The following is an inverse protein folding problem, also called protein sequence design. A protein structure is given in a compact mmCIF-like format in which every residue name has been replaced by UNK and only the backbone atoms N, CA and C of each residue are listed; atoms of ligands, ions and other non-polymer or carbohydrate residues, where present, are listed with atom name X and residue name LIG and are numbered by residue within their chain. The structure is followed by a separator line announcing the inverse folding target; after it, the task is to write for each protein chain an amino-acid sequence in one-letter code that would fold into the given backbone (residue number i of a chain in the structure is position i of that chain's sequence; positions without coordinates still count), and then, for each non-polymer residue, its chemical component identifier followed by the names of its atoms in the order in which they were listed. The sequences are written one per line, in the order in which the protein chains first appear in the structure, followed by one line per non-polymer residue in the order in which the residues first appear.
data_IF_788259273098
#
_entry.id   IF_788259273098
#
_cell.length_a   1.000
_cell.length_b   1.000
_cell.length_c   1.000
_cell.angle_alpha   90.00
_cell.angle_beta   90.00
_cell.angle_gamma   90.00
#
_symmetry.space_group_name_H-M   'P 1'
#
loop_
_entity.id
_entity.type
_entity.pdbx_description
1 polymer ?
#
# COMPACT_ATOMS: atom_id res chain seq x y z
N UNK A 1 -26.87 -11.66 -6.99
CA UNK A 1 -28.25 -10.82 -7.22
C UNK A 1 -28.11 -9.78 -7.58
N UNK A 2 -28.34 -8.91 -8.70
CA UNK A 2 -28.55 -7.64 -9.09
C UNK A 2 -29.95 -6.91 -8.52
N UNK A 3 -29.05 -6.15 -7.44
CA UNK A 3 -30.13 -5.02 -6.69
C UNK A 3 -30.62 -3.97 -7.77
N UNK A 4 -31.85 -4.16 -7.76
CA UNK A 4 -32.52 -3.13 -8.57
C UNK A 4 -32.14 -1.50 -8.29
N UNK A 5 -31.05 -1.20 -8.11
CA UNK A 5 -30.80 0.46 -7.15
C UNK A 5 -31.85 1.72 -7.73
N UNK A 6 -32.21 1.59 -8.82
CA UNK A 6 -33.61 3.07 -8.89
C UNK A 6 -34.36 2.86 -8.15
N UNK A 7 -34.75 1.87 -7.41
CA UNK A 7 -35.88 2.01 -6.33
C UNK A 7 -35.15 2.00 -4.76
N UNK A 8 -34.37 1.98 -4.57
CA UNK A 8 -33.55 2.17 -3.32
C UNK A 8 -33.84 3.23 -2.76
N UNK A 9 -34.18 3.69 -1.36
CA UNK A 9 -34.16 5.09 -0.91
C UNK A 9 -33.01 5.38 -0.56
N UNK A 10 -32.19 6.85 -0.28
CA UNK A 10 -31.63 7.82 0.19
C UNK A 10 -30.83 7.03 1.34
N UNK A 11 -31.82 6.47 2.49
CA UNK A 11 -31.38 5.51 3.72
C UNK A 11 -30.86 4.65 3.32
N UNK A 12 -31.20 3.30 2.79
CA UNK A 12 -31.03 2.20 2.35
C UNK A 12 -29.53 2.18 1.72
N UNK A 13 -29.50 3.25 0.43
CA UNK A 13 -28.56 3.14 0.03
C UNK A 13 -27.33 3.37 1.14
N UNK A 14 -27.38 4.66 1.24
CA UNK A 14 -26.03 4.91 2.80
C UNK A 14 -26.20 3.68 3.03
N UNK A 15 -26.94 2.85 3.59
CA UNK A 15 -26.75 1.57 5.20
C UNK A 15 -26.30 0.55 4.13
N UNK A 16 -26.20 0.76 2.91
CA UNK A 16 -25.15 -0.53 1.86
C UNK A 16 -24.01 -0.11 1.78
N UNK A 17 -23.95 1.00 1.65
CA UNK A 17 -22.22 1.84 1.41
C UNK A 17 -21.64 1.64 2.59
N UNK A 18 -22.36 1.35 3.90
CA UNK A 18 -21.49 1.29 5.36
C UNK A 18 -21.59 0.49 5.40
N UNK A 19 -22.49 -0.92 5.14
CA UNK A 19 -21.93 -2.11 5.06
C UNK A 19 -20.43 -2.61 4.58
N UNK A 20 -20.96 -2.16 2.72
CA UNK A 20 -19.43 -2.46 2.29
C UNK A 20 -18.23 -1.90 2.68
N UNK A 21 -18.58 -0.95 3.62
CA UNK A 21 -17.12 -0.24 4.05
C UNK A 21 -16.63 -1.55 5.80
N UNK A 22 -17.61 -1.37 6.02
CA UNK A 22 -17.64 -2.28 7.61
C UNK A 22 -16.82 -4.46 7.54
N UNK A 23 -17.79 -4.07 6.00
CA UNK A 23 -17.62 -5.57 6.08
C UNK A 23 -15.84 -6.25 4.70
N UNK A 24 -15.39 -4.74 4.39
CA UNK A 24 -14.51 -4.52 3.52
C UNK A 24 -14.35 -5.28 2.06
N UNK A 25 -16.00 -5.08 1.71
CA UNK A 25 -16.30 -5.87 0.20
C UNK A 25 -15.87 -4.92 -0.47
N UNK A 26 -15.28 -5.48 -1.52
CA UNK A 26 -14.97 -4.67 -3.02
C UNK A 26 -16.09 -4.26 -4.26
N UNK A 27 -16.87 -3.87 -3.95
CA UNK A 27 -18.11 -4.03 -5.09
C UNK A 27 -17.98 -2.57 -5.47
N UNK A 28 -16.99 -2.32 -6.68
CA UNK A 28 -16.39 -0.82 -6.97
C UNK A 28 -18.01 -0.53 -7.90
N UNK A 29 -17.92 -1.63 -8.87
CA UNK A 29 -19.13 -1.56 -9.92
C UNK A 29 -20.63 -1.26 -9.08
N UNK A 30 -20.87 -1.74 -8.26
CA UNK A 30 -22.58 -1.44 -7.49
C UNK A 30 -22.03 0.45 -6.92
N UNK A 31 -21.00 0.26 -5.84
CA UNK A 31 -20.43 1.51 -5.33
C UNK A 31 -20.80 2.80 -6.59
N UNK A 32 -20.39 2.75 -7.98
CA UNK A 32 -20.22 3.38 -8.78
C UNK A 32 -21.45 3.53 -9.62
N UNK A 33 -22.56 2.69 -9.70
CA UNK A 33 -23.95 2.53 -10.40
C UNK A 33 -24.73 3.48 -9.19
N UNK A 34 -24.93 2.63 -7.51
CA UNK A 34 -25.43 3.58 -6.73
C UNK A 34 -25.09 5.12 -6.38
N UNK A 35 -23.95 5.50 -6.35
CA UNK A 35 -23.67 6.62 -6.84
C UNK A 35 -23.87 7.65 -8.11
N UNK A 36 -24.00 6.97 -9.12
CA UNK A 36 -24.07 7.77 -9.99
C UNK A 36 -26.24 7.75 -10.12
N UNK A 37 -26.69 6.54 -9.58
CA UNK A 37 -28.39 7.04 -9.50
C UNK A 37 -28.94 7.64 -8.85
N UNK A 38 -28.66 7.26 -7.54
CA UNK A 38 -28.78 7.85 -6.22
C UNK A 38 -28.50 9.78 -5.74
N UNK A 39 -27.20 8.95 -5.55
CA UNK A 39 -26.67 10.59 -4.42
C UNK A 39 -25.79 11.83 -5.71
N UNK A 40 -25.75 11.20 -7.17
CA UNK A 40 -24.66 12.15 -7.61
C UNK A 40 -25.43 13.53 -8.00
N UNK A 41 -26.62 13.84 -7.73
CA UNK A 41 -27.56 14.95 -8.41
C UNK A 41 -27.73 15.96 -6.84
N UNK A 42 -27.75 15.07 -5.22
CA UNK A 42 -27.90 16.12 -4.49
C UNK A 42 -27.03 15.19 -3.49
N UNK A 43 -25.68 15.35 -3.07
CA UNK A 43 -24.51 15.14 -2.38
C UNK A 43 -25.46 15.99 -0.92
N UNK A 44 -26.68 16.44 -0.48
CA UNK A 44 -26.89 17.28 0.86
C UNK A 44 -27.40 16.04 1.63
N UNK A 45 -28.00 14.96 1.17
CA UNK A 45 -28.28 13.80 1.45
C UNK A 45 -27.76 12.87 2.45
N UNK A 46 -26.54 13.30 2.21
CA UNK A 46 -25.27 12.12 2.84
C UNK A 46 -25.19 13.05 4.10
N UNK A 47 -25.50 14.01 4.63
CA UNK A 47 -25.17 14.38 5.80
C UNK A 47 -23.83 14.39 6.30
N UNK A 48 -23.79 13.54 7.33
CA UNK A 48 -22.74 13.86 8.35
C UNK A 48 -21.75 12.95 7.53
N UNK A 49 -22.02 11.76 6.77
CA UNK A 49 -21.14 10.59 6.06
C UNK A 49 -20.89 10.93 4.97
N UNK A 50 -21.38 11.86 4.40
CA UNK A 50 -20.69 12.77 3.28
C UNK A 50 -19.21 12.70 2.71
N UNK A 51 -18.18 12.62 3.63
CA UNK A 51 -17.03 12.62 3.45
C UNK A 51 -16.71 10.74 2.83
N UNK A 52 -16.95 10.25 4.15
CA UNK A 52 -16.54 8.51 4.29
C UNK A 52 -17.35 7.68 2.40
N UNK A 53 -18.27 8.63 2.06
CA UNK A 53 -19.41 7.89 0.98
C UNK A 53 -18.25 8.51 -0.38
N UNK A 54 -17.67 10.03 -0.47
CA UNK A 54 -16.67 10.08 -1.35
C UNK A 54 -15.91 9.68 -1.30
N UNK A 55 -15.19 9.29 -0.60
CA UNK A 55 -13.66 8.50 -0.34
C UNK A 55 -13.86 7.37 -0.56
N UNK A 56 -14.81 6.42 -0.11
CA UNK A 56 -15.45 4.88 -1.18
C UNK A 56 -15.44 5.29 -2.39
N UNK A 57 -16.54 6.40 -3.09
CA UNK A 57 -16.66 6.54 -4.52
C UNK A 57 -15.12 6.93 -5.28
N UNK A 58 -14.64 7.48 -4.23
CA UNK A 58 -12.60 7.82 -5.44
C UNK A 58 -12.56 6.54 -5.34
N UNK A 59 -12.15 5.30 -4.05
CA UNK A 59 -11.78 4.41 -5.18
C UNK A 59 -12.17 3.25 -5.92
N UNK A 60 -13.62 3.11 -5.37
CA UNK A 60 -14.46 2.44 -6.41
C UNK A 60 -14.29 3.29 -7.83
N UNK A 61 -14.23 4.50 -8.08
CA UNK A 61 -14.26 4.79 -9.71
C UNK A 61 -12.76 4.96 -10.06
N UNK A 62 -11.85 4.70 -9.23
CA UNK A 62 -10.43 4.41 -9.84
C UNK A 62 -10.02 3.24 -10.18
N UNK A 63 -11.01 1.84 -9.59
CA UNK A 63 -11.39 0.66 -9.86
C UNK A 63 -11.57 0.51 -11.21
N UNK A 64 -12.95 1.19 -11.32
CA UNK A 64 -13.73 1.41 -12.42
C UNK A 64 -13.31 2.08 -13.97
N UNK A 65 -12.23 2.39 -13.46
CA UNK A 65 -11.67 3.51 -14.42
C UNK A 65 -12.49 4.89 -14.74
N UNK A 66 -13.24 5.41 -13.76
CA UNK A 66 -14.19 6.43 -14.03
C UNK A 66 -13.58 7.69 -13.27
N UNK A 67 -12.49 8.12 -13.67
CA UNK A 67 -11.42 9.13 -13.30
C UNK A 67 -12.29 10.40 -13.32
N UNK A 68 -13.00 11.02 -14.02
CA UNK A 68 -14.26 11.93 -13.98
C UNK A 68 -14.44 11.75 -12.93
N UNK A 69 -15.70 10.61 -12.09
CA UNK A 69 -16.14 10.88 -11.16
C UNK A 69 -15.28 10.98 -9.89
N UNK A 70 -13.92 10.51 -9.84
CA UNK A 70 -12.64 10.20 -8.75
C UNK A 70 -12.52 12.01 -8.85
N UNK A 71 -12.44 12.46 -10.25
CA UNK A 71 -11.60 13.94 -9.98
C UNK A 71 -12.72 14.71 -9.45
N UNK A 72 -14.28 14.59 -9.36
CA UNK A 72 -15.30 15.54 -8.90
C UNK A 72 -15.21 15.17 -7.77
N UNK A 73 -15.17 13.85 -7.17
CA UNK A 73 -15.01 13.86 -5.25
C UNK A 73 -13.52 14.30 -4.50
N UNK A 74 -12.97 14.16 -5.31
CA UNK A 74 -11.77 14.86 -4.74
C UNK A 74 -11.80 16.26 -4.87
N UNK A 75 -12.46 16.73 -5.62
CA UNK A 75 -12.44 18.55 -6.02
C UNK A 75 -13.58 19.13 -4.51
N UNK A 76 -14.47 18.05 -4.52
CA UNK A 76 -15.47 19.01 -3.60
C UNK A 76 -14.62 18.27 -1.75
N UNK A 77 -13.95 17.35 -1.61
CA UNK A 77 -13.11 17.00 -0.38
C UNK A 77 -11.76 17.62 -0.21
N UNK A 78 -11.21 18.53 -1.45
CA UNK A 78 -10.32 19.53 -1.39
C UNK A 78 -10.93 20.80 -1.15
N UNK A 79 -12.10 21.18 -1.16
CA UNK A 79 -12.56 22.35 -0.80
C UNK A 79 -13.02 22.38 0.40
N UNK A 80 -13.71 21.81 0.76
CA UNK A 80 -14.18 21.10 2.42
C UNK A 80 -12.85 21.29 3.13
N UNK A 81 -11.97 20.21 3.12
CA UNK A 81 -10.23 20.18 3.68
C UNK A 81 -9.10 20.54 2.75
N UNK A 82 -9.06 21.99 2.82
CA UNK A 82 -7.98 22.44 2.64
C UNK A 82 -6.47 22.41 2.92
N UNK A 83 -5.27 21.41 1.67
CA UNK A 83 -4.32 20.97 2.50
C UNK A 83 -4.33 19.79 2.87
N UNK A 84 -5.31 19.23 3.39
CA UNK A 84 -5.37 17.79 3.85
C UNK A 84 -4.87 16.95 3.13
N UNK A 85 -3.76 16.37 4.18
CA UNK A 85 -3.00 14.87 3.31
C UNK A 85 -3.95 13.96 3.21
N UNK A 86 -4.67 13.53 3.36
CA UNK A 86 -5.71 12.89 3.37
C UNK A 86 -6.22 12.87 1.99
N UNK A 87 -6.83 14.05 1.71
CA UNK A 87 -7.37 14.21 0.50
C UNK A 87 -6.23 14.57 -0.71
N UNK A 88 -4.82 15.32 0.05
CA UNK A 88 -3.60 14.55 -0.95
C UNK A 88 -3.14 13.25 -1.66
N UNK A 89 -3.82 12.28 -0.88
CA UNK A 89 -3.25 10.85 -0.85
C UNK A 89 -4.34 10.74 -1.87
N UNK A 90 -5.43 10.88 -2.15
CA UNK A 90 -6.65 10.83 -3.07
C UNK A 90 -5.95 11.03 -4.68
N UNK A 91 -5.36 12.46 -4.35
CA UNK A 91 -4.77 12.98 -5.80
C UNK A 91 -3.77 12.13 -5.93
N UNK A 92 -3.01 11.54 -5.58
CA UNK A 92 -1.76 10.77 -5.46
C UNK A 92 -2.23 9.52 -6.14
N UNK A 93 -3.32 8.97 -5.58
CA UNK A 93 -3.86 7.46 -5.82
C UNK A 93 -4.46 7.67 -7.61
N UNK A 94 -5.63 8.84 -8.16
CA UNK A 94 -5.71 9.09 -9.14
C UNK A 94 -4.69 9.55 -10.16
N UNK A 95 -3.77 10.23 -9.89
CA UNK A 95 -2.53 10.02 -10.66
C UNK A 95 -1.25 8.90 -11.14
N UNK A 96 -1.34 7.93 -10.05
CA UNK A 96 -1.09 6.59 -10.16
C UNK A 96 -1.93 5.78 -10.96
N UNK A 97 -3.30 5.84 -10.90
CA UNK A 97 -4.34 5.34 -11.54
C UNK A 97 -4.42 5.48 -13.43
N UNK A 98 -3.89 6.47 -13.57
CA UNK A 98 -3.96 7.36 -14.97
C UNK A 98 -2.65 7.26 -15.50
N UNK A 99 -1.66 6.13 -14.54
CA UNK A 99 -0.10 5.93 -15.11
C UNK A 99 0.75 7.76 -14.94
N UNK A 100 0.00 8.56 -14.33
CA UNK A 100 1.25 9.80 -14.02
C UNK A 100 2.14 9.79 -13.29
N UNK A 101 2.66 8.44 -13.22
CA UNK A 101 3.54 7.99 -12.09
C UNK A 101 4.31 9.26 -11.62
N UNK A 102 5.01 10.31 -12.42
CA UNK A 102 6.06 11.44 -11.59
C UNK A 102 5.63 12.34 -10.96
N UNK A 103 3.86 13.13 -11.36
CA UNK A 103 3.24 13.82 -10.85
C UNK A 103 2.62 13.12 -9.35
N UNK A 104 2.17 11.62 -9.62
CA UNK A 104 1.64 11.10 -8.29
C UNK A 104 2.88 11.24 -6.81
N UNK A 105 4.00 11.03 -7.82
CA UNK A 105 5.10 10.02 -6.67
C UNK A 105 5.87 12.10 -5.64
N UNK A 106 5.76 13.03 -7.02
CA UNK A 106 5.77 14.48 -6.35
C UNK A 106 4.59 14.73 -5.40
N UNK A 107 3.49 14.58 -5.37
CA UNK A 107 2.16 14.51 -4.30
C UNK A 107 2.85 14.10 -2.88
N UNK A 108 3.18 12.74 -3.27
CA UNK A 108 3.74 11.92 -2.12
C UNK A 108 4.81 12.16 -1.45
N UNK A 109 5.83 12.61 -2.05
CA UNK A 109 7.51 13.49 -1.55
C UNK A 109 6.62 14.68 -0.57
N UNK A 110 5.88 15.69 -1.24
CA UNK A 110 5.15 16.75 -0.76
C UNK A 110 4.53 16.07 0.69
N UNK A 111 3.58 15.22 0.94
CA UNK A 111 2.77 14.69 1.90
C UNK A 111 4.10 14.48 2.69
N UNK A 112 5.00 13.40 2.27
CA UNK A 112 6.10 12.95 3.20
C UNK A 112 7.23 14.08 3.71
N UNK A 113 7.25 15.05 3.08
CA UNK A 113 8.57 16.39 3.57
C UNK A 113 7.10 16.78 4.57
N UNK A 114 5.94 16.84 4.40
CA UNK A 114 5.06 17.93 5.63
C UNK A 114 5.07 16.80 6.82
N UNK A 115 4.80 15.31 6.86
CA UNK A 115 5.02 14.64 8.09
C UNK A 115 5.71 13.36 8.01
N UNK A 116 7.27 13.51 8.12
CA UNK A 116 8.03 11.95 7.83
C UNK A 116 7.11 10.94 8.38
N UNK A 117 6.15 10.94 9.70
CA UNK A 117 6.07 9.60 10.19
C UNK A 117 4.12 9.42 9.33
N UNK A 118 4.26 9.89 8.39
CA UNK A 118 3.56 9.37 7.35
C UNK A 118 3.89 7.53 7.12
N UNK A 119 3.39 6.61 7.45
CA UNK A 119 3.95 5.25 6.93
C UNK A 119 3.04 4.98 5.59
N UNK A 120 1.69 5.30 5.55
CA UNK A 120 0.67 4.95 4.07
C UNK A 120 1.22 5.47 3.09
N UNK A 121 1.74 7.20 2.70
CA UNK A 121 2.07 7.96 1.72
C UNK A 121 3.86 6.87 1.29
N UNK A 122 4.58 6.50 2.27
CA UNK A 122 5.92 5.90 2.07
C UNK A 122 5.40 4.74 1.08
N UNK A 123 4.84 3.97 1.90
CA UNK A 123 4.13 2.68 1.42
C UNK A 123 3.34 2.91 -0.13
N UNK A 124 2.94 3.34 -0.84
CA UNK A 124 2.45 3.77 -1.58
C UNK A 124 3.79 4.38 -2.74
N UNK A 125 5.02 5.26 -2.20
CA UNK A 125 5.75 5.68 -2.87
C UNK A 125 6.82 4.09 -3.48
N UNK A 126 6.82 3.44 -2.91
CA UNK A 126 7.69 1.95 -3.15
C UNK A 126 6.50 1.08 -3.63
N UNK A 127 5.29 1.32 -3.85
CA UNK A 127 4.25 0.64 -4.96
C UNK A 127 4.43 0.69 -6.36
N UNK A 128 4.32 2.23 -6.30
CA UNK A 128 4.40 3.32 -7.47
C UNK A 128 6.09 2.74 -8.23
N UNK A 129 6.88 2.61 -7.27
CA UNK A 129 8.54 2.39 -7.94
C UNK A 129 8.28 1.11 -8.71
N UNK A 130 7.79 -0.08 -7.80
CA UNK A 130 7.52 -1.66 -8.21
C UNK A 130 6.87 -1.45 -9.44
N UNK A 131 5.74 -0.77 -9.60
CA UNK A 131 4.71 -0.61 -10.88
C UNK A 131 5.76 0.32 -12.20
N UNK A 132 6.73 0.88 -11.72
CA UNK A 132 7.39 1.34 -13.39
C UNK A 132 8.43 0.80 -13.36
N UNK A 133 8.44 -0.95 -12.24
CA UNK A 133 9.85 -1.83 -12.41
C UNK A 133 11.16 -1.22 -11.85
N UNK A 134 11.17 -0.23 -10.97
CA UNK A 134 12.33 0.43 -10.64
C UNK A 134 12.58 -0.13 -9.28
N UNK A 135 12.66 -1.45 -9.07
CA UNK A 135 13.17 -2.62 -8.13
C UNK A 135 14.07 -2.53 -7.11
N UNK A 136 15.32 -1.89 -7.53
CA UNK A 136 16.65 -1.09 -6.99
C UNK A 136 16.06 0.14 -6.28
N UNK A 137 15.29 0.85 -6.46
CA UNK A 137 15.04 2.37 -5.64
C UNK A 137 13.58 1.78 -4.55
N UNK A 138 13.11 0.78 -5.33
CA UNK A 138 11.77 0.47 -4.24
C UNK A 138 12.62 0.16 -2.54
N UNK A 139 13.62 -1.36 -3.51
CA UNK A 139 14.24 -1.74 -2.15
C UNK A 139 15.07 -0.84 -1.30
N UNK A 140 15.71 0.38 -1.91
CA UNK A 140 16.37 1.36 -0.80
C UNK A 140 15.37 2.47 -0.68
N UNK A 141 14.30 2.87 -0.49
CA UNK A 141 12.76 3.53 -0.19
C UNK A 141 12.37 2.58 0.99
N UNK A 142 12.21 0.88 0.99
CA UNK A 142 11.46 0.25 1.72
C UNK A 142 12.51 -0.09 2.76
N UNK A 143 13.90 -0.03 2.81
CA UNK A 143 15.17 -0.20 3.90
C UNK A 143 15.01 1.28 4.19
N UNK A 144 14.74 2.44 3.59
CA UNK A 144 14.67 3.76 4.57
C UNK A 144 13.61 3.81 5.25
N UNK A 145 12.39 3.03 4.95
CA UNK A 145 11.33 3.29 5.60
C UNK A 145 11.51 2.15 6.73
N UNK A 146 12.13 1.23 6.85
CA UNK A 146 11.79 0.15 7.60
C UNK A 146 12.81 0.40 8.71
N UNK A 147 13.90 1.34 8.76
CA UNK A 147 14.76 2.05 9.69
C UNK A 147 14.20 3.05 11.03
N UNK A 148 12.84 3.90 10.02
CA UNK A 148 11.59 4.37 10.61
C UNK A 148 10.69 3.45 11.22
N UNK A 149 10.05 2.48 10.63
CA UNK A 149 9.32 1.81 11.03
C UNK A 149 9.48 0.18 11.37
N UNK A 150 10.36 0.04 11.97
CA UNK A 150 10.77 -1.11 12.17
C UNK A 150 10.05 -2.59 12.95
N UNK A 151 9.32 -2.27 13.48
CA UNK A 151 7.61 -3.26 13.75
C UNK A 151 6.82 -3.20 12.55
N UNK A 152 6.83 -2.61 11.23
CA UNK A 152 6.27 -3.31 10.10
C UNK A 152 6.18 -4.54 9.57
N UNK A 153 5.70 -5.04 9.80
CA UNK A 153 5.97 -6.92 9.56
C UNK A 153 5.87 -7.27 8.24
N UNK A 154 4.53 -6.35 7.44
CA UNK A 154 4.30 -6.25 6.42
C UNK A 154 5.66 -5.82 5.19
N UNK A 155 6.13 -4.75 5.67
CA UNK A 155 7.23 -4.27 5.25
C UNK A 155 8.53 -5.16 5.22
N UNK A 156 8.85 -5.32 6.33
CA UNK A 156 9.72 -7.03 6.47
C UNK A 156 9.56 -8.09 4.94
N UNK A 157 8.44 -8.58 5.11
CA UNK A 157 7.93 -9.50 4.13
C UNK A 157 7.96 -8.86 2.74
N UNK A 158 7.48 -7.37 2.61
CA UNK A 158 7.99 -7.15 1.36
C UNK A 158 9.18 -7.09 0.62
N UNK A 159 9.84 -6.40 1.46
CA UNK A 159 11.58 -6.17 1.62
C UNK A 159 12.08 -7.58 1.10
N UNK A 160 11.89 -8.97 1.94
CA UNK A 160 12.34 -10.18 1.43
C UNK A 160 11.48 -10.68 -0.17
N UNK A 161 10.79 -10.42 -0.17
CA UNK A 161 9.91 -10.09 -2.12
C UNK A 161 10.49 -10.13 -2.34
N UNK A 162 11.26 -8.89 -2.35
CA UNK A 162 11.57 -7.93 -3.60
C UNK A 162 13.27 -8.62 -3.42
N UNK A 163 13.94 -9.01 -2.79
CA UNK A 163 15.17 -9.27 -2.97
C UNK A 163 14.92 -10.92 -3.41
N UNK A 164 14.09 -11.68 -2.97
CA UNK A 164 14.10 -13.36 -3.97
C UNK A 164 14.03 -12.50 -5.29
N UNK A 165 12.93 -12.03 -5.65
CA UNK A 165 12.35 -11.78 -7.25
C UNK A 165 14.17 -11.41 -8.03
N UNK A 166 14.73 -10.49 -6.91
CA UNK A 166 16.04 -10.35 -7.66
C UNK A 166 16.75 -10.93 -8.20
N UNK A 167 17.23 -11.78 -7.09
CA UNK A 167 17.85 -13.14 -7.52
C UNK A 167 17.24 -14.70 -8.06
N UNK A 168 16.33 -14.49 -8.25
CA UNK A 168 15.38 -15.07 -8.98
C UNK A 168 15.34 -14.54 -10.71
N UNK A 169 16.00 -13.67 -10.75
CA UNK A 169 15.87 -12.94 -12.25
C UNK A 169 17.52 -12.81 -12.59
N UNK A 170 18.26 -12.80 -11.21
CA UNK A 170 19.94 -13.03 -11.97
C UNK A 170 20.03 -14.09 -12.37
N UNK A 171 19.46 -15.16 -11.73
CA UNK A 171 19.61 -16.90 -11.85
C UNK A 171 19.24 -17.17 -12.72
N UNK A 172 17.51 -16.18 -13.56
CA UNK A 172 17.51 -17.24 -14.83
C UNK A 172 18.43 -16.56 -15.62
N UNK A 173 18.56 -14.64 -15.96
CA UNK A 173 19.50 -14.85 -16.96
C UNK A 173 20.56 -15.62 -16.55
N UNK A 174 20.90 -15.87 -15.65
CA UNK A 174 22.52 -16.38 -15.57
C UNK A 174 22.12 -18.28 -16.21
N UNK A 175 20.73 -18.82 -16.16
CA UNK A 175 20.66 -20.01 -16.68
C UNK A 175 20.64 -19.74 -17.74
N UNK A 176 20.23 -18.98 -19.02
CA UNK A 176 19.93 -18.44 -19.86
C UNK A 176 21.07 -18.37 -20.61
N UNK A 177 22.36 -17.98 -20.35
CA UNK A 177 23.65 -17.62 -20.68
C UNK A 177 24.64 -18.71 -20.95
N UNK A 178 23.88 -19.46 -21.27
CA UNK A 178 24.73 -20.87 -21.12
C UNK A 178 26.16 -21.38 -20.70
N UNK A 179 27.06 -20.73 -19.98
CA UNK A 179 27.92 -21.12 -19.62
C UNK A 179 27.52 -21.94 -18.27
N UNK A 180 28.63 -22.87 -18.62
CA UNK A 180 28.05 -24.28 -17.72
C UNK A 180 29.47 -23.94 -16.18
N UNK A 181 30.73 -23.36 -16.84
CA UNK A 181 31.84 -23.26 -15.62
C UNK A 181 31.49 -22.62 -14.53
N UNK A 182 30.97 -21.22 -15.11
CA UNK A 182 30.13 -19.71 -14.13
C UNK A 182 29.07 -20.54 -12.99
N UNK A 183 28.28 -22.02 -13.43
CA UNK A 183 26.96 -22.66 -13.25
C UNK A 183 27.74 -23.32 -11.84
N UNK A 184 28.78 -23.68 -11.92
CA UNK A 184 29.54 -23.97 -10.54
C UNK A 184 30.23 -23.57 -9.30
N UNK A 185 30.51 -21.86 -9.73
CA UNK A 185 30.77 -20.71 -9.19
C UNK A 185 29.81 -20.24 -8.15
N UNK A 186 28.70 -20.31 -8.74
CA UNK A 186 27.48 -19.70 -8.10
C UNK A 186 26.85 -20.54 -7.54
N UNK A 187 26.82 -21.61 -7.85
CA UNK A 187 26.26 -22.89 -6.77
C UNK A 187 27.40 -23.02 -5.85
N UNK A 188 28.35 -22.73 -5.82
CA UNK A 188 29.81 -22.75 -4.75
C UNK A 188 29.08 -21.29 -3.80
N UNK A 189 28.71 -20.02 -4.65
CA UNK A 189 29.02 -18.84 -3.84
C UNK A 189 27.42 -18.90 -3.00
N UNK A 190 26.20 -19.14 -3.82
CA UNK A 190 24.80 -19.54 -2.92
C UNK A 190 25.16 -20.44 -1.93
N UNK A 191 25.63 -21.55 -2.26
CA UNK A 191 26.04 -22.70 -0.54
C UNK A 191 26.87 -22.11 0.32
N UNK A 192 27.65 -21.51 0.09
CA UNK A 192 28.15 -20.32 1.04
C UNK A 192 27.77 -18.93 1.85
N UNK A 193 26.99 -18.26 0.90
CA UNK A 193 26.10 -17.40 1.11
C UNK A 193 24.92 -18.22 1.86
N UNK A 194 24.14 -18.89 1.90
CA UNK A 194 23.05 -19.95 2.87
C UNK A 194 24.12 -20.40 3.93
N UNK A 195 25.35 -21.00 3.66
CA UNK A 195 26.17 -21.44 5.21
C UNK A 195 26.59 -20.49 6.09
N UNK A 196 26.76 -18.99 5.47
CA UNK A 196 27.26 -17.94 5.89
C UNK A 196 25.71 -17.27 6.76
N UNK A 197 24.74 -17.19 6.39
CA UNK A 197 23.54 -16.77 6.58
C UNK A 197 23.29 -17.79 7.88
N UNK A 198 23.65 -19.58 7.70
CA UNK A 198 23.04 -19.95 8.37
C UNK A 198 24.19 -20.49 9.86
N UNK A 199 25.08 -19.98 9.54
CA UNK A 199 26.60 -19.52 10.60
C UNK A 199 26.40 -18.17 11.33
N UNK A 200 25.79 -16.90 10.59
CA UNK A 200 25.59 -15.47 11.14
C UNK A 200 24.30 -16.14 12.11
N UNK A 201 23.17 -16.88 11.68
CA UNK A 201 22.03 -17.11 12.64
C UNK A 201 22.53 -17.96 13.73
N UNK A 202 23.36 -19.03 13.74
CA UNK A 202 23.68 -20.02 14.98
C UNK A 202 25.03 -19.19 16.04
N UNK A 203 25.56 -17.90 14.94
CA UNK A 203 26.41 -17.24 16.07
C UNK A 203 25.30 -16.24 16.87
N UNK A 204 24.00 -15.62 16.23
CA UNK A 204 23.61 -14.77 16.74
C UNK A 204 22.49 -15.54 17.86
N UNK A 205 22.11 -17.14 17.15
CA UNK A 205 21.52 -18.42 18.69
C UNK A 205 22.70 -18.54 19.69
N UNK A 206 23.77 -18.30 19.64
CA UNK A 206 24.96 -18.90 20.15
C UNK A 206 25.58 -17.67 21.21
N UNK A 207 25.09 -16.25 20.87
CA UNK A 207 25.27 -15.31 21.92
C UNK A 207 24.14 -15.11 23.59
N UNK A 208 24.87 -15.23 24.61
CA UNK A 208 23.78 -15.05 25.31
C UNK A 208 22.56 -14.21 25.37
N UNK A 209 21.18 -14.38 25.84
CA UNK A 209 19.97 -13.40 25.00
C UNK A 209 20.36 -12.05 25.78
N UNK A 210 21.39 -11.50 24.80
CA UNK A 210 21.00 -9.69 25.31
C UNK A 210 19.47 -9.94 25.86
N UNK A 211 19.34 -9.00 26.84
CA UNK A 211 17.26 -8.80 27.20
C UNK A 211 16.48 -8.30 26.21
N UNK A 212 15.86 -8.86 24.99
CA UNK A 212 15.13 -8.61 24.02
C UNK A 212 14.38 -7.32 24.76
N UNK A 213 14.10 -6.34 24.18
CA UNK A 213 13.09 -5.33 24.60
C UNK A 213 11.77 -5.91 24.64
N UNK A 214 11.55 -7.22 24.24
CA UNK A 214 10.40 -7.87 24.48
C UNK A 214 10.42 -8.68 25.66
N UNK A 215 11.45 -8.97 26.61
CA UNK A 215 11.64 -9.84 27.76
C UNK A 215 11.59 -8.82 28.88
N UNK A 216 12.21 -7.54 28.45
CA UNK A 216 12.17 -6.16 29.83
C UNK A 216 10.80 -5.76 29.38
N UNK A 217 10.06 -6.12 28.67
CA UNK A 217 8.30 -5.30 28.52
C UNK A 217 7.64 -6.20 29.12
N UNK A 218 7.81 -7.37 29.01
CA UNK A 218 7.34 -8.96 29.79
C UNK A 218 7.72 -8.68 31.65
N UNK A 219 8.98 -8.39 31.96
CA UNK A 219 9.12 -8.32 33.11
C UNK A 219 8.44 -7.10 34.00
N UNK A 220 8.29 -5.42 32.91
CA UNK A 220 7.65 -4.66 33.52
C UNK A 220 6.08 -4.94 33.60
N UNK A 221 5.22 -5.66 32.71
CA UNK A 221 4.07 -5.85 33.44
C UNK A 221 3.58 -6.97 34.15
N UNK A 222 4.45 -7.98 34.70
CA UNK A 222 4.51 -8.89 35.83
C UNK A 222 4.36 -8.45 37.52
N UNK A 223 5.01 -7.18 37.36
CA UNK A 223 5.28 -6.05 38.38
C UNK A 223 4.68 -5.18 38.62
N UNK A 224 2.77 -5.02 38.80
CA UNK A 224 2.25 -4.31 39.69
C UNK A 224 0.97 -4.93 39.33
#
# INVERSE_FOLDING_TARGET
MSYNFEELTYSEAKDLFRQWRENNERRSEDVIELWTTVFSDDLSKLGNEKHLVLEQVIYAALDCHAYGVATMCIYILSNEFPGSMRVMRHKAALLEAKEQYDEALEVLDGIIKADETNSAARKRRVAILKAQGLITEAIKELVDYLKKFMSDVEAWQELCSLYLQVTNNLLNHYKSAGNSSKRKEVWKLCQWAQSSAARRQRAARALPPTPDLSQMMLALAITE
#
